data_IF_862501396221
#
_entry.id   IF_862501396221
#
_cell.length_a   1.000
_cell.length_b   1.000
_cell.length_c   1.000
_cell.angle_alpha   90.00
_cell.angle_beta   90.00
_cell.angle_gamma   90.00
#
_symmetry.space_group_name_H-M   'P 1'
#
loop_
_entity.id
_entity.type
_entity.pdbx_description
1 polymer ?
#
# COMPACT_ATOMS: atom_id res chain seq x y z
N UNK A 1 18.79 -4.49 -8.58
CA UNK A 1 17.84 -2.61 -8.04
C UNK A 1 16.71 -2.99 -8.49
N UNK A 2 15.98 -2.80 -6.65
CA UNK A 2 14.55 -2.69 -6.62
C UNK A 2 13.77 -1.51 -6.98
N UNK A 3 12.72 -2.08 -8.15
CA UNK A 3 11.57 -1.27 -8.04
C UNK A 3 10.31 -1.77 -8.48
N UNK A 4 10.06 -2.02 -7.39
CA UNK A 4 8.49 -3.07 -7.31
C UNK A 4 7.17 -1.77 -7.04
N UNK A 5 6.46 -1.95 -7.77
CA UNK A 5 5.21 -1.24 -8.01
C UNK A 5 4.10 -2.03 -6.97
N UNK A 6 3.86 -1.33 -6.19
CA UNK A 6 2.44 -2.04 -5.15
C UNK A 6 1.19 -1.36 -5.17
N UNK A 7 -0.28 -2.19 -5.68
CA UNK A 7 -0.94 -1.78 -5.24
C UNK A 7 -1.81 -2.39 -3.87
N UNK A 8 -2.71 -1.72 -3.28
CA UNK A 8 -3.15 -2.25 -1.56
C UNK A 8 -4.55 -1.34 -1.91
N UNK A 9 -5.47 -2.48 -1.21
CA UNK A 9 -6.89 -2.06 -0.76
C UNK A 9 -6.45 -1.33 0.69
N UNK A 10 -7.31 -0.44 1.29
CA UNK A 10 -7.30 0.33 2.09
C UNK A 10 -8.68 0.09 2.73
N UNK A 11 -8.34 -0.11 4.35
CA UNK A 11 -9.70 -0.08 4.90
C UNK A 11 -9.69 0.67 6.14
N UNK A 12 -10.73 1.70 6.24
CA UNK A 12 -11.04 2.50 7.59
C UNK A 12 -11.50 1.80 8.61
N UNK A 13 -10.82 2.40 9.93
CA UNK A 13 -11.63 1.95 10.77
C UNK A 13 -12.69 2.09 11.69
N UNK A 14 -13.26 3.35 11.25
CA UNK A 14 -14.27 3.15 11.19
C UNK A 14 -15.25 2.57 9.71
N UNK A 15 -16.16 1.64 10.09
CA UNK A 15 -16.93 0.50 9.58
C UNK A 15 -17.94 0.94 8.73
N UNK A 16 -18.17 2.29 9.54
CA UNK A 16 -19.13 2.98 8.81
C UNK A 16 -19.49 4.43 7.93
N UNK A 17 -17.99 4.57 7.59
CA UNK A 17 -17.36 5.74 6.75
C UNK A 17 -17.81 4.86 5.48
N UNK A 18 -18.38 6.23 4.58
CA UNK A 18 -18.42 6.10 3.33
C UNK A 18 -17.38 7.14 2.83
N UNK A 19 -17.17 7.44 1.14
CA UNK A 19 -16.47 8.44 0.88
C UNK A 19 -15.15 8.52 1.35
N UNK A 20 -14.17 7.66 1.46
CA UNK A 20 -13.13 7.40 2.16
C UNK A 20 -12.06 6.74 0.63
N UNK A 21 -10.89 6.89 0.79
CA UNK A 21 -9.74 6.29 0.09
C UNK A 21 -10.25 4.16 0.41
N UNK A 22 -10.25 3.52 -0.76
CA UNK A 22 -10.37 2.30 -0.78
C UNK A 22 -8.96 2.14 -1.53
N UNK A 23 -8.03 2.22 -1.81
CA UNK A 23 -6.98 1.59 -2.07
C UNK A 23 -5.68 2.63 -1.99
N UNK A 24 -4.35 2.40 -2.30
CA UNK A 24 -3.30 3.03 -2.52
C UNK A 24 -2.43 2.05 -3.44
N UNK A 25 -1.65 2.89 -4.27
CA UNK A 25 -0.41 2.37 -4.59
C UNK A 25 0.89 3.24 -4.51
N UNK A 26 2.16 2.88 -4.51
CA UNK A 26 3.00 3.38 -3.57
C UNK A 26 4.53 2.22 -5.14
N UNK A 27 5.36 3.22 -5.49
CA UNK A 27 6.75 2.55 -5.60
C UNK A 27 7.56 2.02 -4.88
N UNK A 28 8.35 1.07 -4.49
CA UNK A 28 9.11 0.92 -3.55
C UNK A 28 11.11 0.79 -4.39
N UNK A 29 11.65 1.60 -4.79
CA UNK A 29 13.30 2.12 -4.96
C UNK A 29 13.65 1.30 -3.72
N UNK A 30 14.91 1.39 -4.64
CA UNK A 30 16.19 0.54 -3.16
C UNK A 30 16.46 1.13 -2.06
N UNK A 31 16.03 2.49 -1.73
CA UNK A 31 16.52 3.23 -1.06
C UNK A 31 15.30 3.05 0.05
N UNK A 32 14.11 3.15 -0.22
CA UNK A 32 13.05 2.63 0.50
C UNK A 32 12.95 1.25 0.93
N UNK A 33 13.08 0.26 0.06
CA UNK A 33 13.48 -0.93 0.40
C UNK A 33 14.42 -1.12 1.87
N UNK A 34 15.40 -0.49 1.53
CA UNK A 34 16.65 -0.75 2.51
C UNK A 34 16.29 -0.04 3.83
N UNK A 35 15.46 1.24 4.02
CA UNK A 35 14.97 1.74 4.93
C UNK A 35 13.80 0.95 5.58
N UNK A 36 13.00 0.19 5.10
CA UNK A 36 11.85 -0.63 5.39
C UNK A 36 12.88 -1.87 5.87
N UNK A 37 14.05 -2.40 5.57
CA UNK A 37 14.42 -3.73 5.70
C UNK A 37 14.93 -3.17 7.11
N UNK A 38 16.05 -2.32 6.98
CA UNK A 38 16.43 -1.74 8.38
C UNK A 38 15.68 -1.45 9.81
N UNK A 39 14.43 -0.96 9.52
CA UNK A 39 13.45 -0.30 10.47
C UNK A 39 13.23 -2.16 10.91
N UNK A 40 12.68 -3.08 10.22
CA UNK A 40 12.60 -4.10 10.32
C UNK A 40 13.29 -5.10 11.45
N UNK A 41 14.30 -4.74 10.98
CA UNK A 41 15.37 -5.58 12.10
C UNK A 41 15.80 -4.55 13.39
N UNK A 42 15.82 -3.07 12.92
CA UNK A 42 15.80 -2.55 14.50
C UNK A 42 14.75 -3.12 15.51
N UNK A 43 13.47 -2.82 14.47
CA UNK A 43 12.21 -3.24 15.84
C UNK A 43 12.57 -4.67 16.17
N UNK A 44 12.89 -5.94 15.42
CA UNK A 44 13.38 -7.12 15.90
C UNK A 44 14.36 -7.25 16.94
N UNK A 45 15.43 -6.52 16.70
CA UNK A 45 16.66 -6.61 18.23
C UNK A 45 16.43 -6.14 18.92
N UNK A 46 15.28 -4.41 19.17
CA UNK A 46 15.09 -3.91 20.42
C UNK A 46 13.21 -4.13 20.57
N UNK A 47 13.13 -5.66 20.46
CA UNK A 47 11.84 -6.07 21.15
C UNK A 47 10.56 -5.13 20.54
N UNK A 48 10.50 -4.12 19.80
CA UNK A 48 9.59 -3.02 19.48
C UNK A 48 7.75 -4.22 19.07
N UNK A 49 6.72 -3.13 19.26
CA UNK A 49 5.95 -3.45 18.42
C UNK A 49 5.90 -3.20 16.93
N UNK A 50 5.99 -2.16 16.80
CA UNK A 50 6.34 -1.13 15.40
C UNK A 50 7.17 -0.37 15.80
N UNK A 51 7.56 0.48 14.05
CA UNK A 51 8.18 2.01 14.14
C UNK A 51 7.61 2.63 13.24
N UNK A 52 7.46 4.11 12.90
CA UNK A 52 7.11 4.85 11.86
C UNK A 52 7.84 5.41 11.01
N UNK A 53 7.51 5.95 9.83
CA UNK A 53 8.14 7.30 9.65
C UNK A 53 6.92 7.92 8.30
N UNK A 54 7.38 9.16 8.43
CA UNK A 54 6.21 9.92 6.69
C UNK A 54 6.85 9.18 5.79
N UNK A 55 5.44 9.24 5.04
CA UNK A 55 6.01 8.47 3.39
C UNK A 55 4.87 9.70 2.38
N UNK A 56 5.01 10.30 1.69
CA UNK A 56 4.15 10.98 1.06
C UNK A 56 4.04 10.85 -0.12
N UNK A 57 4.83 10.08 -0.48
CA UNK A 57 4.79 9.66 -2.17
C UNK A 57 3.95 8.38 -3.12
N UNK A 58 3.02 7.99 -1.75
CA UNK A 58 1.76 6.86 -1.91
C UNK A 58 0.68 8.28 -2.42
N UNK A 59 0.11 7.40 -3.53
CA UNK A 59 -0.70 7.80 -4.19
C UNK A 59 -2.21 7.22 -3.31
N UNK A 60 -3.29 7.27 -2.76
CA UNK A 60 -4.78 6.72 -2.34
C UNK A 60 -5.71 7.57 -3.30
N UNK A 61 -6.68 6.65 -2.97
CA UNK A 61 -7.33 6.38 -4.21
C UNK A 61 -8.82 5.86 -3.74
N UNK A 62 -9.65 6.50 -4.63
CA UNK A 62 -11.31 6.05 -3.94
C UNK A 62 -11.32 4.71 -4.64
N UNK A 63 -10.43 4.46 -5.95
CA UNK A 63 -10.93 3.12 -6.71
C UNK A 63 -11.00 1.88 -6.11
N UNK A 64 -12.16 1.07 -6.18
CA UNK A 64 -12.14 -0.09 -5.42
C UNK A 64 -11.36 -0.95 -5.41
N UNK A 65 -11.59 -1.79 -4.85
CA UNK A 65 -11.34 -3.55 -5.47
C UNK A 65 -11.75 -4.19 -6.48
N UNK A 66 -13.04 -3.69 -6.72
CA UNK A 66 -13.51 -4.44 -8.34
C UNK A 66 -13.02 -3.50 -9.79
N UNK A 67 -12.76 -2.27 -9.05
CA UNK A 67 -12.72 -1.53 -10.39
C UNK A 67 -10.82 -1.85 -10.75
N UNK A 68 -10.10 -2.57 -9.74
CA UNK A 68 -8.89 -2.77 -10.09
C UNK A 68 -9.02 -3.85 -10.38
N UNK A 69 -9.47 -4.77 -10.19
CA UNK A 69 -9.79 -6.44 -10.74
C UNK A 69 -10.25 -6.31 -12.10
N UNK A 70 -10.73 -5.64 -12.51
CA UNK A 70 -11.49 -5.15 -14.17
C UNK A 70 -10.48 -4.69 -14.73
N UNK A 71 -9.26 -3.70 -14.55
CA UNK A 71 -8.06 -3.57 -15.34
C UNK A 71 -7.26 -4.70 -15.12
N UNK A 72 -6.89 -5.67 -14.10
CA UNK A 72 -6.28 -6.60 -13.95
C UNK A 72 -6.68 -8.06 -14.99
N UNK A 73 -7.90 -7.95 -15.46
CA UNK A 73 -8.68 -8.77 -15.97
C UNK A 73 -8.29 -8.72 -17.52
N UNK A 74 -8.33 -7.48 -17.85
CA UNK A 74 -8.01 -7.03 -19.13
C UNK A 74 -6.74 -7.90 -19.85
N UNK A 75 -6.95 -8.32 -21.06
CA UNK A 75 -5.87 -9.22 -21.76
C UNK A 75 -4.38 -8.46 -21.85
N UNK A 76 -5.00 -6.83 -22.31
CA UNK A 76 -3.74 -6.24 -22.04
C UNK A 76 -2.91 -6.24 -21.07
N UNK A 77 -3.72 -5.99 -20.18
CA UNK A 77 -2.59 -5.99 -18.63
C UNK A 77 -2.01 -7.30 -18.35
N UNK A 78 -2.75 -8.59 -18.45
CA UNK A 78 -2.42 -9.88 -18.09
C UNK A 78 -0.76 -10.38 -19.01
N UNK A 79 -0.94 -9.85 -20.48
CA UNK A 79 0.16 -9.97 -21.28
C UNK A 79 1.49 -8.69 -21.37
N UNK A 80 1.26 -7.87 -20.48
CA UNK A 80 2.47 -6.47 -20.24
C UNK A 80 3.08 -6.63 -19.10
N UNK A 81 4.33 -5.91 -19.13
CA UNK A 81 5.35 -5.75 -18.54
C UNK A 81 5.10 -4.80 -17.32
N UNK A 82 5.40 -5.06 -16.17
CA UNK A 82 5.38 -4.38 -15.22
C UNK A 82 5.29 -2.70 -15.25
N UNK A 83 5.89 -1.61 -16.16
CA UNK A 83 5.87 -0.84 -16.29
C UNK A 83 5.09 -0.17 -17.10
N UNK A 84 4.15 -1.48 -17.69
CA UNK A 84 2.60 -0.94 -18.86
C UNK A 84 2.00 -1.28 -17.76
N UNK A 85 1.67 -2.48 -16.64
CA UNK A 85 1.01 -2.91 -15.94
C UNK A 85 0.60 -1.66 -14.99
N UNK A 86 1.44 -0.84 -14.44
CA UNK A 86 1.66 -0.04 -13.45
C UNK A 86 0.98 1.38 -14.06
N UNK A 87 1.34 1.58 -15.23
CA UNK A 87 0.97 3.25 -16.27
C UNK A 87 -0.67 2.78 -16.19
N UNK A 88 -1.09 1.53 -16.44
CA UNK A 88 -2.63 0.99 -16.45
C UNK A 88 -3.20 1.21 -15.36
N UNK A 89 -2.58 0.78 -14.35
CA UNK A 89 -2.97 0.83 -12.87
C UNK A 89 -3.22 2.17 -12.22
N UNK A 90 -2.29 3.31 -12.65
CA UNK A 90 -2.26 4.50 -12.32
C UNK A 90 -3.31 5.56 -12.98
N UNK A 91 -3.58 5.03 -14.12
CA UNK A 91 -4.45 5.72 -15.00
C UNK A 91 -5.99 5.65 -14.35
N UNK A 92 -6.56 4.68 -13.83
CA UNK A 92 -7.71 4.43 -13.30
C UNK A 92 -7.82 4.55 -11.58
N UNK A 93 -6.85 5.16 -11.29
CA UNK A 93 -6.68 5.48 -9.28
C UNK A 93 -6.40 6.84 -9.43
N UNK A 94 -7.75 7.28 -9.38
CA UNK A 94 -7.49 9.38 -9.62
C UNK A 94 -7.14 9.37 -8.11
N UNK A 95 -6.22 10.65 -7.93
CA UNK A 95 -5.52 10.80 -6.48
C UNK A 95 -6.85 11.33 -5.41
N UNK A 96 -6.99 10.24 -4.25
CA UNK A 96 -7.61 10.79 -2.75
C UNK A 96 -6.11 11.92 -1.84
N UNK A 97 -6.85 13.09 -1.47
CA UNK A 97 -5.94 13.50 -0.55
C UNK A 97 -6.17 12.88 0.78
N UNK A 98 -5.07 12.57 1.38
CA UNK A 98 -4.99 12.55 2.65
C UNK A 98 -4.03 12.98 3.69
N UNK A 99 -3.80 13.30 5.36
CA UNK A 99 -3.01 13.35 5.86
C UNK A 99 -2.25 12.45 6.90
N UNK A 100 -1.03 13.14 7.05
CA UNK A 100 -0.15 12.19 7.98
C UNK A 100 0.18 10.43 7.39
N UNK A 101 0.45 10.77 6.29
CA UNK A 101 0.86 9.23 5.60
C UNK A 101 2.06 8.75 6.21
N UNK A 102 1.88 7.48 6.27
CA UNK A 102 3.19 6.92 7.04
C UNK A 102 3.36 5.49 6.58
N UNK A 103 4.37 5.28 7.03
CA UNK A 103 4.66 3.66 7.06
C UNK A 103 5.20 3.33 8.14
N UNK A 104 4.53 2.62 8.83
CA UNK A 104 4.69 1.72 9.89
C UNK A 104 5.16 -0.30 9.68
N UNK A 105 6.61 -0.24 10.16
CA UNK A 105 7.40 -1.08 10.14
C UNK A 105 7.39 -2.05 11.25
N UNK A 106 7.01 -3.57 11.12
CA UNK A 106 7.05 -4.58 12.02
C UNK A 106 8.31 -5.58 11.77
N UNK A 107 8.33 -6.59 12.53
CA UNK A 107 9.38 -7.17 12.55
C UNK A 107 9.41 -8.06 11.27
N UNK A 108 8.30 -8.70 10.59
CA UNK A 108 8.57 -9.38 9.70
C UNK A 108 7.58 -8.46 8.14
N UNK A 109 6.87 -7.48 8.76
CA UNK A 109 5.99 -7.01 7.71
C UNK A 109 5.95 -5.26 7.80
N UNK A 110 4.97 -4.27 7.21
CA UNK A 110 5.02 -2.90 6.91
C UNK A 110 3.63 -2.68 6.47
N UNK A 111 3.37 -1.28 6.71
CA UNK A 111 1.38 -1.64 6.41
C UNK A 111 1.89 -0.03 6.38
N UNK A 112 0.78 0.87 5.39
CA UNK A 112 0.80 2.13 5.17
C UNK A 112 -0.70 2.83 5.84
N UNK A 113 -0.42 3.71 6.46
CA UNK A 113 -1.54 4.47 7.42
C UNK A 113 -1.50 5.82 6.83
N UNK A 114 -3.15 6.27 6.87
CA UNK A 114 -3.24 7.81 6.46
C UNK A 114 -4.47 8.12 7.32
N UNK A 115 -4.52 9.42 7.63
CA UNK A 115 -6.11 10.23 7.86
C UNK A 115 -6.73 10.49 6.50
N UNK A 116 -7.77 10.22 6.01
CA UNK A 116 -8.24 11.14 5.30
C UNK A 116 -8.60 12.85 5.81
N UNK A 117 -9.06 13.51 4.48
CA UNK A 117 -8.40 15.04 5.20
C UNK A 117 -9.45 15.24 5.74
N UNK A 118 -9.26 16.39 6.69
CA UNK A 118 -10.11 16.84 7.63
C UNK A 118 -11.13 15.73 8.77
N UNK A 119 -10.23 14.38 8.70
CA UNK A 119 -11.05 13.44 9.41
C UNK A 119 -9.98 13.46 10.86
N UNK A 120 -10.65 13.36 11.84
CA UNK A 120 -9.54 12.57 12.91
C UNK A 120 -9.36 10.97 12.93
N UNK A 121 -8.92 10.80 14.11
CA UNK A 121 -7.73 9.33 14.05
C UNK A 121 -8.94 8.17 14.06
N UNK A 122 -10.21 8.63 14.72
CA UNK A 122 -11.02 7.87 14.43
C UNK A 122 -11.33 7.09 13.02
N UNK A 123 -10.74 7.80 11.72
CA UNK A 123 -11.28 7.31 10.59
C UNK A 123 -10.11 7.27 9.84
N UNK A 124 -9.12 6.54 10.74
CA UNK A 124 -7.52 5.93 9.74
C UNK A 124 -7.61 5.00 9.01
N UNK A 125 -6.95 5.29 7.70
CA UNK A 125 -6.88 4.57 6.78
C UNK A 125 -5.50 3.79 7.53
N UNK A 126 -6.04 2.16 6.86
CA UNK A 126 -4.69 1.06 7.18
C UNK A 126 -4.96 0.16 5.46
N UNK A 127 -3.53 -0.13 5.37
CA UNK A 127 -3.32 -1.33 4.21
C UNK A 127 -3.76 -2.31 5.10
N UNK A 128 -3.78 -3.72 4.68
CA UNK A 128 -2.96 -4.82 4.82
C UNK A 128 -1.50 -5.10 5.54
N UNK A 129 -1.65 -5.54 6.06
CA UNK A 129 -0.19 -6.05 6.74
C UNK A 129 0.72 -6.69 5.49
N UNK A 130 1.68 -5.60 4.68
CA UNK A 130 2.58 -6.51 3.43
C UNK A 130 3.65 -7.11 4.11
N UNK A 131 3.84 -8.26 3.53
CA UNK A 131 5.14 -9.32 4.13
C UNK A 131 6.56 -8.44 3.74
N UNK A 132 7.41 -8.76 4.83
CA UNK A 132 8.54 -7.82 3.75
C UNK A 132 8.95 -9.14 2.85
N UNK A 133 8.83 -10.25 2.95
CA UNK A 133 8.70 -11.40 1.31
C UNK A 133 8.50 -10.46 0.33
N UNK A 134 7.46 -9.74 -0.01
CA UNK A 134 6.84 -9.40 -1.27
C UNK A 134 8.39 -8.27 -1.68
N UNK A 135 9.00 -7.76 -0.68
CA UNK A 135 9.98 -6.92 -1.31
C UNK A 135 11.16 -7.83 -2.32
N UNK A 136 10.85 -9.12 -1.94
CA UNK A 136 12.39 -10.08 -2.72
C UNK A 136 11.94 -9.85 -4.06
N UNK A 137 10.66 -9.48 -4.75
CA UNK A 137 10.71 -9.33 -6.22
C UNK A 137 10.29 -8.22 -6.70
N UNK A 138 10.61 -7.60 -7.88
CA UNK A 138 10.11 -6.21 -8.61
C UNK A 138 9.21 -6.88 -9.22
N UNK A 139 7.79 -8.04 -9.14
CA UNK A 139 7.22 -8.41 -10.13
C UNK A 139 5.74 -7.39 -9.06
N UNK A 140 5.09 -6.59 -9.74
CA UNK A 140 3.99 -6.19 -9.34
C UNK A 140 3.53 -6.98 -8.32
N UNK A 141 2.57 -5.97 -7.04
CA UNK A 141 2.01 -6.63 -6.03
C UNK A 141 0.68 -6.33 -5.81
N UNK A 142 -0.22 -6.67 -5.86
CA UNK A 142 -1.76 -6.81 -5.17
C UNK A 142 -2.31 -6.85 -4.13
N UNK A 143 -2.12 -6.65 -3.19
CA UNK A 143 -2.42 -6.81 -1.72
C UNK A 143 -3.88 -6.72 -1.04
N UNK A 144 -4.34 -7.52 -0.64
CA UNK A 144 -6.09 -7.38 -0.11
C UNK A 144 -5.32 -7.88 1.17
N UNK A 145 -6.63 -7.77 1.88
CA UNK A 145 -7.06 -8.19 3.04
C UNK A 145 -7.01 -9.79 3.42
N UNK A 146 -6.98 -10.84 4.19
CA UNK A 146 -7.07 -12.26 3.95
C UNK A 146 -8.35 -12.74 4.25
N UNK A 147 -8.71 -13.64 2.66
CA UNK A 147 -10.13 -13.89 3.05
C UNK A 147 -10.45 -15.42 4.11
N UNK A 148 -10.67 -14.86 5.09
CA UNK A 148 -11.47 -16.24 6.21
C UNK A 148 -12.15 -16.70 5.43
N UNK A 149 -12.06 -17.63 4.49
CA UNK A 149 -13.10 -18.68 4.60
C UNK A 149 -13.65 -19.74 6.11
#
# INVERSE_FOLDING_TARGET
MTNKFIVSTVDCINEFASDVPQSVSLRIDTMLEQRIRKLAAYVKENDLHLTEFYFYDANWSFCGEDEIQEIKDMDEYKHSDSIKQEAMLREVMPSARTECPVIRVMKDSFQLSALPRHCGDDMTLNTPFIPLSELKTNNTAFITPPTYN
#
